data_IF_067518334030
#
_entry.id   IF_067518334030
#
_cell.length_a   1.000
_cell.length_b   1.000
_cell.length_c   1.000
_cell.angle_alpha   90.00
_cell.angle_beta   90.00
_cell.angle_gamma   90.00
#
_symmetry.space_group_name_H-M   'P 1'
#
loop_
_entity.id
_entity.type
_entity.pdbx_description
1 polymer ?
#
# COMPACT_ATOMS: atom_id res chain seq x y z
N UNK A 1 -23.43 -53.17 -45.84
CA UNK A 1 -22.59 -52.19 -45.89
C UNK A 1 -22.93 -50.73 -45.39
N UNK A 2 -23.81 -50.41 -44.44
CA UNK A 2 -23.30 -49.34 -43.68
C UNK A 2 -23.57 -47.74 -44.53
N UNK A 3 -24.61 -47.20 -44.07
CA UNK A 3 -24.68 -45.68 -44.35
C UNK A 3 -25.25 -45.17 -42.71
N UNK A 4 -24.55 -44.69 -41.82
CA UNK A 4 -25.30 -44.42 -40.91
C UNK A 4 -25.19 -42.98 -40.79
N UNK A 5 -26.44 -41.86 -40.82
CA UNK A 5 -26.50 -40.45 -40.74
C UNK A 5 -26.34 -40.07 -39.42
N UNK A 6 -24.69 -39.91 -39.11
CA UNK A 6 -24.16 -38.96 -37.99
C UNK A 6 -24.70 -37.63 -37.80
N UNK A 7 -26.10 -37.60 -37.24
CA UNK A 7 -26.65 -36.16 -37.16
C UNK A 7 -25.61 -35.32 -36.27
N UNK A 8 -24.29 -34.63 -36.11
CA UNK A 8 -23.56 -34.21 -35.43
C UNK A 8 -24.13 -32.64 -34.99
N UNK A 9 -24.81 -32.60 -33.70
CA UNK A 9 -25.44 -31.84 -32.74
C UNK A 9 -24.00 -30.29 -32.15
N UNK A 10 -23.63 -29.87 -33.56
CA UNK A 10 -23.13 -28.88 -33.16
C UNK A 10 -22.96 -27.90 -31.68
N UNK A 11 -23.25 -28.27 -30.93
CA UNK A 11 -23.19 -27.33 -29.18
C UNK A 11 -22.83 -26.19 -29.45
N UNK A 12 -23.30 -25.07 -30.18
CA UNK A 12 -23.04 -23.90 -30.07
C UNK A 12 -22.67 -23.37 -29.10
N UNK A 13 -21.76 -23.10 -28.20
CA UNK A 13 -22.04 -22.57 -26.62
C UNK A 13 -21.53 -20.93 -27.50
N UNK A 14 -23.07 -20.76 -27.18
CA UNK A 14 -23.04 -19.37 -27.14
C UNK A 14 -22.32 -18.34 -25.50
N UNK A 15 -21.35 -18.14 -26.11
CA UNK A 15 -20.53 -16.91 -24.69
C UNK A 15 -21.58 -15.84 -24.82
N UNK A 16 -22.42 -15.63 -24.11
CA UNK A 16 -22.96 -14.29 -23.24
C UNK A 16 -21.71 -13.95 -22.97
N UNK A 17 -21.12 -12.76 -23.49
CA UNK A 17 -20.14 -12.26 -22.97
C UNK A 17 -20.96 -11.14 -21.82
N UNK A 18 -21.16 -11.17 -20.70
CA UNK A 18 -21.56 -10.50 -19.66
C UNK A 18 -21.24 -9.00 -20.30
N UNK A 19 -22.20 -7.95 -19.91
CA UNK A 19 -21.58 -6.54 -20.51
C UNK A 19 -20.44 -5.98 -19.72
N UNK A 20 -19.51 -5.15 -19.67
CA UNK A 20 -18.33 -4.62 -18.71
C UNK A 20 -19.24 -3.58 -18.01
N UNK A 21 -19.54 -3.49 -16.58
CA UNK A 21 -20.11 -3.09 -16.08
C UNK A 21 -19.59 -1.43 -15.57
N UNK A 22 -20.35 -0.63 -15.87
CA UNK A 22 -19.74 1.18 -15.38
C UNK A 22 -20.73 1.49 -13.93
N UNK A 23 -20.46 2.30 -13.27
CA UNK A 23 -20.88 3.15 -12.70
C UNK A 23 -20.31 4.71 -12.39
N UNK A 24 -21.16 5.47 -12.68
CA UNK A 24 -20.44 7.19 -12.70
C UNK A 24 -20.99 7.30 -11.98
N UNK A 25 -20.24 8.16 -11.02
CA UNK A 25 -20.44 8.61 -9.81
C UNK A 25 -20.50 10.70 -10.21
N UNK A 26 -21.61 10.78 -9.47
CA UNK A 26 -22.19 12.39 -9.72
C UNK A 26 -20.85 13.31 -9.20
N UNK A 27 -20.78 14.28 -10.07
CA UNK A 27 -19.23 15.25 -9.72
C UNK A 27 -19.82 15.99 -8.67
N UNK A 28 -18.40 15.23 -7.18
CA UNK A 28 -18.29 16.57 -5.92
C UNK A 28 -19.58 15.52 -5.12
N UNK A 29 -19.61 14.56 -5.64
CA UNK A 29 -21.60 14.19 -4.89
C UNK A 29 -20.89 12.75 -4.02
N UNK A 30 -20.52 13.16 -2.71
CA UNK A 30 -20.43 12.11 -1.83
C UNK A 30 -21.65 10.85 -1.41
N UNK A 31 -22.53 11.22 -1.63
CA UNK A 31 -23.62 10.38 -1.69
C UNK A 31 -23.60 9.46 -2.57
N UNK A 32 -23.86 9.79 -4.19
CA UNK A 32 -23.87 9.18 -5.40
C UNK A 32 -22.40 8.72 -4.87
N UNK A 33 -21.05 8.52 -4.89
CA UNK A 33 -20.29 7.77 -4.49
C UNK A 33 -20.20 6.74 -3.61
N UNK A 34 -20.89 6.78 -2.43
CA UNK A 34 -21.36 6.17 -1.20
C UNK A 34 -22.06 4.70 -2.06
N UNK A 35 -23.06 5.12 -2.80
CA UNK A 35 -24.04 4.26 -3.27
C UNK A 35 -23.59 3.60 -4.33
N UNK A 36 -23.04 4.21 -5.20
CA UNK A 36 -21.54 3.30 -6.16
C UNK A 36 -20.58 2.22 -5.83
N UNK A 37 -20.36 2.27 -4.49
CA UNK A 37 -19.33 1.62 -3.83
C UNK A 37 -20.22 0.56 -2.80
N UNK A 38 -21.43 1.09 -2.81
CA UNK A 38 -23.24 0.10 -2.15
C UNK A 38 -23.31 -1.03 -2.97
N UNK A 39 -23.38 -0.58 -4.52
CA UNK A 39 -23.89 -1.42 -5.43
C UNK A 39 -23.03 -2.41 -5.73
N UNK A 40 -21.72 -1.24 -6.41
CA UNK A 40 -20.23 -2.46 -6.45
C UNK A 40 -20.08 -3.31 -5.70
N UNK A 41 -20.61 -3.36 -3.96
CA UNK A 41 -20.59 -4.68 -3.33
C UNK A 41 -21.45 -5.21 -3.47
N UNK A 42 -22.29 -5.19 -4.00
CA UNK A 42 -23.86 -5.76 -3.82
C UNK A 42 -23.68 -7.21 -5.08
N UNK A 43 -23.34 -6.31 -6.61
CA UNK A 43 -23.15 -7.04 -7.50
C UNK A 43 -21.50 -7.67 -8.07
N UNK A 44 -20.64 -8.10 -7.18
CA UNK A 44 -19.44 -7.99 -7.44
C UNK A 44 -18.94 -9.18 -6.53
N UNK A 45 -19.63 -9.88 -5.93
CA UNK A 45 -19.44 -10.97 -5.05
C UNK A 45 -18.43 -11.99 -5.00
N UNK A 46 -18.69 -12.36 -6.54
CA UNK A 46 -17.61 -13.39 -6.81
C UNK A 46 -16.60 -12.69 -7.11
N UNK A 47 -15.48 -13.93 -6.73
CA UNK A 47 -14.08 -13.57 -7.18
C UNK A 47 -13.52 -13.50 -8.86
N UNK A 48 -14.29 -14.20 -9.43
CA UNK A 48 -13.98 -14.24 -10.78
C UNK A 48 -14.88 -13.43 -11.95
N UNK A 49 -16.07 -13.15 -10.94
CA UNK A 49 -16.84 -11.79 -11.83
C UNK A 49 -16.53 -10.88 -12.33
N UNK A 50 -16.82 -10.54 -13.93
CA UNK A 50 -16.51 -9.33 -14.58
C UNK A 50 -16.25 -8.24 -14.02
N UNK A 51 -14.78 -7.59 -14.43
CA UNK A 51 -14.72 -6.14 -13.79
C UNK A 51 -15.81 -5.02 -13.73
N UNK A 52 -16.06 -4.68 -12.55
CA UNK A 52 -17.18 -3.55 -12.44
C UNK A 52 -16.28 -2.41 -12.86
N UNK A 53 -16.43 -1.13 -13.25
CA UNK A 53 -15.84 0.00 -12.88
C UNK A 53 -16.92 0.91 -12.44
N UNK A 54 -16.14 1.68 -11.16
CA UNK A 54 -16.53 2.98 -10.95
C UNK A 54 -15.83 4.02 -11.16
N UNK A 55 -16.35 5.16 -12.18
CA UNK A 55 -15.35 5.75 -12.63
C UNK A 55 -15.97 7.82 -11.74
N UNK A 56 -14.92 8.02 -11.00
CA UNK A 56 -15.03 9.33 -9.88
C UNK A 56 -14.26 10.73 -10.82
N UNK A 57 -15.39 11.43 -11.37
CA UNK A 57 -14.97 12.93 -11.53
C UNK A 57 -14.32 13.59 -10.86
N UNK A 58 -13.29 14.60 -11.11
CA UNK A 58 -12.55 15.41 -10.56
C UNK A 58 -13.83 16.38 -9.87
N UNK A 59 -13.17 15.95 -8.33
CA UNK A 59 -14.46 16.71 -7.12
C UNK A 59 -13.52 16.49 -5.81
N UNK A 60 -14.30 17.04 -4.99
CA UNK A 60 -14.35 16.94 -3.27
C UNK A 60 -14.98 15.90 -2.90
N UNK A 61 -14.84 14.70 -2.31
CA UNK A 61 -15.81 13.49 -1.91
C UNK A 61 -15.47 13.74 -0.28
N UNK A 62 -16.43 14.67 0.18
CA UNK A 62 -16.11 14.34 1.91
C UNK A 62 -16.96 13.73 2.51
N UNK A 63 -16.63 12.57 2.74
CA UNK A 63 -16.97 11.42 4.03
C UNK A 63 -17.39 12.09 5.13
N UNK A 64 -16.78 13.09 5.43
CA UNK A 64 -17.26 14.08 7.43
C UNK A 64 -16.67 12.63 8.01
N UNK A 65 -17.33 12.53 8.82
CA UNK A 65 -16.96 11.53 10.01
C UNK A 65 -17.23 10.09 9.74
N UNK A 66 -17.13 9.89 8.59
CA UNK A 66 -17.41 8.28 8.08
C UNK A 66 -16.08 8.02 8.38
N UNK A 67 -15.59 6.55 8.81
CA UNK A 67 -14.16 6.13 8.65
C UNK A 67 -14.64 4.31 7.89
N UNK A 68 -14.13 3.62 7.76
CA UNK A 68 -14.18 2.28 7.11
C UNK A 68 -15.35 2.47 5.90
N UNK A 69 -14.77 3.31 4.88
CA UNK A 69 -16.43 2.61 4.03
C UNK A 69 -15.83 1.62 3.50
N UNK A 70 -16.36 0.16 3.50
CA UNK A 70 -15.96 -0.69 2.93
C UNK A 70 -16.14 -1.11 1.50
N UNK A 71 -15.33 -1.75 1.03
CA UNK A 71 -15.56 -2.20 -0.11
C UNK A 71 -14.99 -3.99 -0.02
N UNK A 72 -15.92 -4.62 -0.25
CA UNK A 72 -16.08 -5.39 0.04
C UNK A 72 -16.62 -6.74 -1.00
N UNK A 73 -17.12 -6.19 -1.88
CA UNK A 73 -17.14 -6.89 -3.64
C UNK A 73 -15.51 -7.20 -4.01
N UNK A 74 -15.25 -7.93 -5.18
CA UNK A 74 -13.98 -8.31 -5.71
C UNK A 74 -13.88 -7.69 -6.88
N UNK A 75 -12.88 -7.19 -7.74
CA UNK A 75 -12.70 -7.39 -9.14
C UNK A 75 -12.94 -5.74 -9.55
N UNK A 76 -13.18 -4.94 -8.48
CA UNK A 76 -13.89 -3.52 -8.43
C UNK A 76 -12.44 -2.42 -8.55
N UNK A 77 -12.77 -1.80 -10.15
CA UNK A 77 -11.77 -0.90 -10.29
C UNK A 77 -12.63 0.76 -10.24
N UNK A 78 -11.64 1.68 -8.81
CA UNK A 78 -12.78 2.60 -9.01
C UNK A 78 -11.31 3.61 -9.01
N UNK A 79 -11.93 4.44 -10.38
CA UNK A 79 -10.89 5.30 -11.49
C UNK A 79 -11.68 6.38 -11.06
N UNK A 80 -10.33 7.45 -10.55
CA UNK A 80 -10.75 8.78 -11.06
C UNK A 80 -10.15 9.56 -12.20
N UNK A 81 -10.48 11.00 -12.32
CA UNK A 81 -10.42 12.00 -13.53
C UNK A 81 -9.20 12.11 -13.67
N UNK A 82 -8.56 12.27 -12.31
CA UNK A 82 -6.96 12.71 -12.17
C UNK A 82 -6.54 12.41 -10.64
N UNK A 83 -5.44 12.52 -10.64
CA UNK A 83 -4.47 12.15 -9.15
C UNK A 83 -4.54 13.23 -7.96
N UNK A 84 -4.55 14.35 -8.86
CA UNK A 84 -4.92 15.79 -7.77
C UNK A 84 -6.40 16.09 -8.13
N UNK A 85 -7.36 16.13 -8.83
CA UNK A 85 -8.76 16.33 -8.97
C UNK A 85 -9.54 15.94 -7.98
N UNK A 86 -9.56 14.04 -8.12
CA UNK A 86 -10.34 13.25 -7.29
C UNK A 86 -9.90 13.37 -6.04
N UNK A 87 -10.21 13.79 -5.08
CA UNK A 87 -10.27 13.91 -3.66
C UNK A 87 -11.35 13.20 -3.16
N UNK A 88 -11.20 11.69 -2.12
CA UNK A 88 -11.88 11.29 -1.16
C UNK A 88 -11.42 12.02 0.03
N UNK A 89 -11.92 11.87 1.01
CA UNK A 89 -11.55 12.69 2.42
C UNK A 89 -12.73 12.14 3.59
N UNK A 90 -11.90 11.97 4.54
CA UNK A 90 -12.46 11.94 5.84
C UNK A 90 -11.53 12.63 6.10
N UNK A 91 -12.89 13.44 8.49
CA UNK A 91 -12.09 13.86 9.19
C UNK A 91 -12.60 13.04 10.29
N UNK A 92 -12.52 11.64 10.73
CA UNK A 92 -12.47 11.70 11.74
C UNK A 92 -12.05 12.45 13.07
N UNK A 93 -12.69 11.80 14.41
CA UNK A 93 -12.68 12.74 15.41
C UNK A 93 -11.71 12.32 16.18
N UNK A 94 -10.84 12.98 16.67
CA UNK A 94 -9.70 12.75 17.48
C UNK A 94 -9.15 11.72 17.89
N UNK A 95 -10.96 11.59 19.13
CA UNK A 95 -10.99 10.39 20.20
C UNK A 95 -11.25 9.25 19.10
N UNK A 96 -11.27 9.07 17.96
CA UNK A 96 -11.44 7.90 17.13
C UNK A 96 -10.00 7.51 16.64
N UNK A 97 -8.71 8.10 16.66
CA UNK A 97 -7.33 7.73 16.06
C UNK A 97 -7.24 6.22 16.48
N UNK A 98 -6.99 5.74 15.27
CA UNK A 98 -6.85 4.37 15.53
C UNK A 98 -6.59 3.43 14.47
N UNK A 99 -5.30 2.86 13.94
CA UNK A 99 -5.28 2.58 12.65
C UNK A 99 -6.13 0.94 12.35
N UNK A 100 -7.07 0.53 12.96
CA UNK A 100 -8.04 -0.14 12.88
C UNK A 100 -9.39 0.72 12.67
N UNK A 101 -9.72 1.68 12.99
CA UNK A 101 -10.67 2.37 13.15
C UNK A 101 -10.79 3.38 12.15
N UNK A 102 -9.76 4.48 11.33
CA UNK A 102 -9.65 5.76 11.05
C UNK A 102 -9.97 5.48 9.28
N UNK A 103 -10.09 4.82 8.90
CA UNK A 103 -9.46 4.14 7.46
C UNK A 103 -10.19 5.10 6.36
N UNK A 104 -9.97 5.54 5.57
CA UNK A 104 -10.99 6.26 4.43
C UNK A 104 -11.86 5.29 3.36
N UNK A 105 -11.01 3.82 3.26
CA UNK A 105 -11.21 2.64 2.71
C UNK A 105 -11.03 1.77 3.51
N UNK A 106 -11.96 0.94 3.63
CA UNK A 106 -11.35 -0.75 4.25
C UNK A 106 -11.86 -1.63 2.92
N UNK A 107 -10.45 -1.53 1.78
CA UNK A 107 -10.68 -3.00 1.24
C UNK A 107 -11.06 -4.25 1.68
N UNK A 108 -11.89 -5.02 1.82
CA UNK A 108 -11.31 -6.35 1.91
C UNK A 108 -11.73 -7.44 0.47
N UNK A 109 -11.94 -7.35 -0.50
CA UNK A 109 -11.92 -7.84 -1.62
C UNK A 109 -10.96 -8.16 -2.50
N UNK A 110 -11.00 -8.99 -3.47
CA UNK A 110 -9.65 -9.44 -4.59
C UNK A 110 -9.46 -8.89 -5.58
N UNK A 111 -8.21 -8.77 -6.13
CA UNK A 111 -8.30 -7.87 -7.65
C UNK A 111 -9.06 -6.56 -7.95
N UNK A 112 -9.21 -6.07 -6.29
CA UNK A 112 -9.64 -4.34 -6.58
C UNK A 112 -8.59 -3.55 -7.09
N UNK A 113 -8.96 -2.66 -8.01
CA UNK A 113 -7.57 -1.77 -8.43
C UNK A 113 -8.37 -0.37 -8.45
N UNK A 114 -7.33 0.89 -7.77
CA UNK A 114 -7.56 2.32 -7.42
C UNK A 114 -6.62 2.93 -8.85
N UNK A 115 -7.10 3.49 -9.07
CA UNK A 115 -6.58 4.63 -9.93
C UNK A 115 -6.63 6.31 -10.10
N UNK A 116 -5.81 6.90 -10.50
CA UNK A 116 -5.54 8.45 -10.47
C UNK A 116 -6.59 8.87 -9.27
N UNK A 117 -6.47 9.02 -8.44
CA UNK A 117 -7.12 9.76 -7.35
C UNK A 117 -6.36 9.67 -5.85
N UNK A 118 -6.97 11.19 -5.11
CA UNK A 118 -6.43 11.01 -3.72
C UNK A 118 -6.94 10.56 -2.78
N UNK A 119 -6.47 9.56 -1.57
CA UNK A 119 -7.55 9.44 -0.47
C UNK A 119 -6.73 10.31 0.59
N UNK A 120 -7.46 10.81 1.37
CA UNK A 120 -6.94 11.79 2.66
C UNK A 120 -7.72 11.04 3.74
N UNK A 121 -7.26 11.35 5.14
CA UNK A 121 -7.45 11.04 6.24
C UNK A 121 -7.14 12.89 6.91
N UNK A 122 -8.44 13.65 6.51
CA UNK A 122 -7.84 15.03 7.33
C UNK A 122 -8.26 14.56 9.36
N UNK A 123 -7.83 13.55 9.64
CA UNK A 123 -7.36 13.88 11.08
C UNK A 123 -6.64 15.10 11.58
N UNK A 124 -7.09 15.71 12.83
CA UNK A 124 -6.40 16.78 13.40
C UNK A 124 -5.10 15.80 14.13
N UNK A 125 -4.21 15.85 13.25
CA UNK A 125 -2.88 15.13 14.10
C UNK A 125 -2.22 15.93 15.14
N UNK A 126 -1.88 17.09 15.01
CA UNK A 126 -1.23 17.88 15.93
C UNK A 126 -2.26 17.92 17.27
N UNK A 127 -3.42 18.01 16.90
CA UNK A 127 -4.68 17.87 18.49
C UNK A 127 -4.81 16.53 18.86
N UNK A 128 -4.08 15.23 18.44
CA UNK A 128 -4.16 14.00 18.87
C UNK A 128 -3.70 14.18 20.48
N UNK A 129 -2.29 14.23 20.69
CA UNK A 129 -1.68 14.40 21.62
C UNK A 129 -1.40 13.38 21.98
N UNK A 130 -1.49 11.87 21.32
CA UNK A 130 -0.93 10.66 21.51
C UNK A 130 -0.21 10.19 19.59
N UNK A 131 -0.58 9.08 19.09
CA UNK A 131 0.19 8.64 18.10
C UNK A 131 -0.05 9.10 16.70
N UNK A 132 -1.95 10.14 16.61
CA UNK A 132 -2.48 10.15 15.97
C UNK A 132 -2.65 9.56 14.84
N UNK A 133 -2.98 8.73 14.76
CA UNK A 133 -3.09 6.95 13.73
C UNK A 133 -4.68 7.55 13.00
N UNK A 134 -4.24 7.63 11.60
CA UNK A 134 -4.85 8.16 10.54
C UNK A 134 -5.03 7.61 8.92
N UNK A 135 -5.72 6.56 9.44
CA UNK A 135 -5.24 5.31 7.96
C UNK A 135 -6.52 6.45 6.77
N UNK A 136 -5.62 6.14 5.37
CA UNK A 136 -6.27 6.12 4.30
C UNK A 136 -7.20 5.23 3.75
N UNK A 137 -6.20 3.73 3.16
CA UNK A 137 -6.59 2.75 2.87
C UNK A 137 -5.76 2.18 3.93
N UNK A 138 -7.08 0.76 4.66
CA UNK A 138 -6.93 -0.27 5.36
C UNK A 138 -7.45 -1.25 4.19
N UNK A 139 -6.13 -1.72 3.71
CA UNK A 139 -6.39 -3.11 2.93
C UNK A 139 -6.41 -4.77 3.39
N UNK A 140 -7.48 -5.08 3.71
CA UNK A 140 -7.71 -6.42 4.05
C UNK A 140 -7.66 -7.28 2.91
N UNK A 141 -7.58 -6.62 2.04
CA UNK A 141 -8.05 -8.00 0.11
C UNK A 141 -6.39 -8.52 0.00
N UNK A 142 -6.52 -8.64 -1.18
CA UNK A 142 -5.24 -9.41 -1.97
C UNK A 142 -5.56 -8.86 -3.18
N UNK A 143 -4.44 -9.47 -3.70
CA UNK A 143 -4.08 -8.70 -5.09
C UNK A 143 -4.59 -7.07 -5.73
N UNK A 144 -4.64 -6.23 -4.32
CA UNK A 144 -4.77 -4.69 -4.54
C UNK A 144 -4.06 -4.65 -5.24
N UNK A 145 -4.16 -3.63 -6.34
CA UNK A 145 -3.50 -2.25 -7.06
C UNK A 145 -3.87 -1.08 -7.22
N UNK A 146 -2.88 0.11 -6.58
CA UNK A 146 -3.00 1.33 -6.64
C UNK A 146 -2.35 1.92 -8.07
N UNK A 147 -2.55 2.67 -8.88
CA UNK A 147 -1.90 2.83 -9.66
C UNK A 147 -1.59 4.39 -9.64
N UNK A 148 -1.09 5.52 -9.54
CA UNK A 148 -1.48 7.10 -9.50
C UNK A 148 -2.43 7.15 -8.32
N UNK A 149 -2.09 6.61 -7.23
CA UNK A 149 -2.86 7.24 -6.21
C UNK A 149 -2.16 8.00 -4.80
N UNK A 150 -2.55 8.67 -4.60
CA UNK A 150 -2.26 9.85 -3.37
C UNK A 150 -2.80 9.40 -2.31
N UNK A 151 -1.75 8.77 -1.33
CA UNK A 151 -2.17 8.40 0.16
C UNK A 151 -1.97 9.50 0.95
N UNK A 152 -2.97 10.73 1.29
CA UNK A 152 -2.40 11.41 2.20
C UNK A 152 -3.07 11.48 3.96
N UNK A 153 -1.73 11.22 4.54
CA UNK A 153 -2.19 11.96 5.60
C UNK A 153 -1.04 11.61 6.90
N UNK A 154 -1.17 11.32 8.26
CA UNK A 154 0.22 11.07 8.91
C UNK A 154 0.78 9.96 9.71
N UNK A 155 0.32 9.24 10.82
CA UNK A 155 0.93 8.13 11.18
C UNK A 155 0.03 7.31 10.88
N UNK A 156 0.48 6.02 10.21
CA UNK A 156 -0.55 4.97 9.53
C UNK A 156 -0.96 4.79 8.64
N UNK A 157 -0.70 6.18 7.66
CA UNK A 157 -1.50 6.20 6.48
C UNK A 157 -1.92 5.15 5.38
N UNK A 158 -1.14 4.06 5.10
CA UNK A 158 -1.40 2.91 4.29
C UNK A 158 -1.24 1.73 5.71
N UNK A 159 -2.36 0.28 5.76
CA UNK A 159 -2.14 -0.05 6.75
C UNK A 159 -2.97 -1.63 5.82
N UNK A 160 -1.42 -2.48 5.18
CA UNK A 160 -1.76 -3.94 4.93
C UNK A 160 -2.17 -4.81 5.75
N UNK A 161 -3.47 -4.67 6.08
CA UNK A 161 -3.94 -6.13 6.88
C UNK A 161 -4.63 -7.47 6.47
N UNK A 162 -3.65 -8.03 5.88
CA UNK A 162 -3.70 -9.48 5.49
C UNK A 162 -2.13 -10.19 5.56
N UNK A 163 -2.33 -11.42 5.72
CA UNK A 163 -0.84 -11.85 6.18
C UNK A 163 -0.21 -13.16 4.99
N UNK A 164 -1.33 -12.83 4.32
CA UNK A 164 -1.13 -14.14 3.28
C UNK A 164 -1.65 -13.41 1.60
N UNK A 165 -1.36 -11.96 1.62
CA UNK A 165 -1.84 -11.01 0.64
C UNK A 165 -0.84 -10.60 -0.11
N UNK A 166 -1.06 -10.22 -1.24
CA UNK A 166 0.00 -9.71 -2.17
C UNK A 166 -0.86 -8.03 -2.72
N UNK A 167 -0.10 -6.85 -2.93
CA UNK A 167 -0.42 -5.98 -2.94
C UNK A 167 0.37 -5.09 -3.94
N UNK A 168 0.40 -4.19 -4.48
CA UNK A 168 1.27 -3.55 -5.80
C UNK A 168 0.59 -2.24 -5.67
N UNK A 169 1.53 -1.02 -5.55
CA UNK A 169 1.55 0.65 -5.77
C UNK A 169 2.57 0.62 -6.91
N UNK A 170 2.26 1.23 -8.00
CA UNK A 170 2.36 1.97 -9.00
C UNK A 170 2.45 3.06 -9.18
N UNK A 171 3.52 4.15 -9.42
CA UNK A 171 3.27 5.40 -10.38
C UNK A 171 2.61 6.88 -9.29
N UNK A 172 2.72 5.98 -7.40
CA UNK A 172 1.94 6.46 -6.53
C UNK A 172 2.58 7.40 -5.50
N UNK A 173 1.93 8.38 -4.92
CA UNK A 173 2.16 9.01 -3.59
C UNK A 173 2.13 8.88 -2.20
N UNK A 174 2.78 8.17 -1.49
CA UNK A 174 2.22 8.31 -0.12
C UNK A 174 3.08 9.17 1.01
N UNK A 175 2.24 9.68 1.97
CA UNK A 175 2.71 11.26 2.50
C UNK A 175 2.41 10.64 4.39
N UNK A 176 3.27 10.10 5.20
CA UNK A 176 3.15 10.29 6.65
C UNK A 176 4.37 10.97 7.21
N UNK A 177 4.48 10.19 8.52
CA UNK A 177 5.38 10.61 9.74
C UNK A 177 5.64 9.22 10.15
N UNK A 178 5.01 8.54 10.95
CA UNK A 178 5.81 7.43 11.23
C UNK A 178 4.71 6.31 11.19
N UNK A 179 5.36 5.17 10.51
CA UNK A 179 5.02 3.92 10.41
C UNK A 179 3.65 3.99 9.41
N UNK A 180 3.85 5.10 8.61
CA UNK A 180 2.97 5.52 7.64
C UNK A 180 2.85 4.11 6.52
N UNK A 181 3.77 3.63 5.81
CA UNK A 181 3.43 2.28 5.38
C UNK A 181 3.97 0.72 6.81
N UNK A 182 2.66 0.99 7.26
CA UNK A 182 2.78 -0.42 7.95
C UNK A 182 1.66 -1.34 7.81
N UNK A 183 2.04 -2.77 8.28
CA UNK A 183 1.40 -4.20 8.53
C UNK A 183 1.84 -5.15 7.68
N UNK A 184 1.34 -6.10 7.36
CA UNK A 184 1.75 -7.75 6.89
C UNK A 184 1.87 -7.80 5.20
N UNK A 185 1.86 -9.06 5.02
CA UNK A 185 1.76 -9.26 2.97
C UNK A 185 3.34 -9.11 2.73
N UNK A 186 2.84 -9.38 1.14
CA UNK A 186 3.67 -8.72 0.43
C UNK A 186 3.39 -8.02 -0.32
N UNK A 187 4.06 -6.45 -0.11
CA UNK A 187 3.91 -5.22 -0.97
C UNK A 187 5.22 -4.79 -1.64
N UNK A 188 4.53 -4.69 -3.15
CA UNK A 188 5.86 -3.97 -4.39
C UNK A 188 5.09 -2.49 -4.26
N UNK A 189 5.89 -1.71 -4.13
CA UNK A 189 6.44 -0.01 -4.43
C UNK A 189 6.79 0.06 -5.73
N UNK A 190 6.17 0.34 -6.89
CA UNK A 190 7.48 0.44 -7.95
C UNK A 190 7.07 2.00 -8.45
N UNK A 191 8.22 2.83 -8.42
CA UNK A 191 8.28 4.16 -8.75
C UNK A 191 7.91 4.81 -8.11
N UNK A 192 7.22 4.62 -6.91
CA UNK A 192 6.52 5.27 -5.86
C UNK A 192 6.61 6.57 -5.27
N UNK A 193 6.55 7.66 -5.15
CA UNK A 193 6.65 8.96 -4.40
C UNK A 193 6.71 8.50 -2.71
N UNK A 194 7.74 8.69 -1.52
CA UNK A 194 7.21 8.49 -0.38
C UNK A 194 7.92 9.50 0.24
N UNK A 195 6.43 10.54 0.80
CA UNK A 195 7.09 11.60 1.45
C UNK A 195 6.78 11.48 3.09
N UNK A 196 7.60 12.73 3.59
CA UNK A 196 7.34 12.16 4.66
C UNK A 196 6.71 14.22 5.67
N UNK A 197 5.60 13.85 6.31
CA UNK A 197 5.39 15.00 7.19
C UNK A 197 6.13 15.55 8.25
N UNK A 198 5.41 16.96 8.70
CA UNK A 198 5.62 17.16 9.73
C UNK A 198 5.42 16.28 11.12
N UNK A 199 6.62 16.21 11.97
CA UNK A 199 5.92 14.75 13.22
C UNK A 199 5.50 15.75 13.97
N UNK A 200 5.75 17.03 14.72
CA UNK A 200 5.06 18.25 15.42
C UNK A 200 4.93 19.52 14.83
N UNK A 201 4.65 20.42 15.48
CA UNK A 201 4.46 21.78 15.32
C UNK A 201 5.68 22.71 15.43
N UNK A 202 6.94 21.53 16.19
CA UNK A 202 8.51 22.16 16.10
C UNK A 202 9.29 21.06 15.16
N UNK A 203 9.99 21.83 14.55
CA UNK A 203 11.22 21.15 13.53
C UNK A 203 12.16 20.33 14.53
N UNK A 204 12.41 18.95 13.61
CA UNK A 204 13.68 18.44 14.25
C UNK A 204 13.14 16.79 14.70
N UNK A 205 12.12 16.90 13.88
CA UNK A 205 11.30 15.48 13.82
C UNK A 205 12.05 14.28 13.80
N UNK A 206 11.98 13.09 14.06
CA UNK A 206 12.61 11.69 13.21
C UNK A 206 11.47 11.01 13.13
N UNK A 207 11.37 10.61 11.54
CA UNK A 207 10.41 9.70 11.14
C UNK A 207 10.81 8.33 10.84
N UNK A 208 9.60 7.42 10.32
CA UNK A 208 10.26 6.07 9.96
C UNK A 208 9.22 5.52 9.48
N UNK A 209 9.90 5.25 8.00
CA UNK A 209 8.40 5.16 6.94
C UNK A 209 7.93 4.02 7.10
N UNK A 210 8.60 2.53 7.44
CA UNK A 210 7.78 1.53 7.06
C UNK A 210 7.95 0.86 8.05
N UNK A 211 6.80 0.08 8.78
CA UNK A 211 6.85 -0.81 9.84
C UNK A 211 5.84 -2.32 9.17
N UNK A 212 7.03 -2.82 8.70
CA UNK A 212 6.28 -4.24 8.37
C UNK A 212 6.02 -5.18 9.83
N UNK A 213 5.48 -6.22 9.10
CA UNK A 213 5.56 -7.48 10.37
C UNK A 213 5.24 -8.78 10.08
N UNK A 214 5.89 -8.28 8.47
CA UNK A 214 5.83 -10.03 7.77
C UNK A 214 5.62 -11.50 8.29
N UNK A 215 4.25 -12.12 8.75
CA UNK A 215 4.84 -13.41 8.75
C UNK A 215 4.06 -14.84 8.43
N UNK A 216 3.39 -14.36 7.03
CA UNK A 216 2.95 -16.12 6.11
C UNK A 216 3.48 -15.56 5.14
N UNK A 217 3.72 -14.54 4.14
CA UNK A 217 4.35 -14.59 3.05
C UNK A 217 5.76 -14.42 3.08
N UNK A 218 6.60 -14.66 2.14
CA UNK A 218 8.08 -14.76 2.20
C UNK A 218 8.81 -13.57 1.73
N UNK A 219 8.33 -12.39 1.39
CA UNK A 219 9.14 -10.95 1.07
C UNK A 219 8.70 -9.80 1.76
N UNK A 220 7.72 -9.66 1.45
CA UNK A 220 7.19 -8.61 2.89
C UNK A 220 7.23 -7.35 2.03
N UNK A 221 8.06 -5.81 2.40
CA UNK A 221 8.05 -4.85 1.74
C UNK A 221 8.95 -4.79 0.82
N UNK A 222 8.75 -3.99 -0.11
CA UNK A 222 9.91 -4.47 -1.44
C UNK A 222 9.49 -2.87 -2.15
N UNK A 223 10.49 -1.58 -1.93
CA UNK A 223 10.41 -0.21 -2.50
C UNK A 223 11.32 -0.27 -3.58
N UNK A 224 11.16 -0.57 -4.95
CA UNK A 224 11.68 -0.81 -6.32
C UNK A 224 11.20 0.62 -7.03
N UNK A 225 12.65 1.66 -7.56
CA UNK A 225 12.75 2.74 -8.29
C UNK A 225 11.99 4.17 -7.64
N UNK A 226 11.61 3.77 -6.50
CA UNK A 226 11.15 5.04 -5.27
C UNK A 226 11.95 6.19 -5.65
N UNK A 227 11.05 7.32 -5.23
CA UNK A 227 11.80 8.74 -4.47
C UNK A 227 11.60 8.95 -3.18
N UNK A 228 12.27 9.13 -2.21
CA UNK A 228 12.37 9.58 -1.16
C UNK A 228 11.92 10.94 -0.80
N UNK A 229 11.20 12.07 -0.34
CA UNK A 229 11.48 13.12 0.27
C UNK A 229 11.30 13.35 1.82
N UNK A 230 12.19 13.77 2.72
CA UNK A 230 12.30 13.90 3.53
C UNK A 230 11.88 15.90 4.06
N UNK A 231 11.59 16.33 5.02
CA UNK A 231 11.24 17.29 5.48
C UNK A 231 11.71 17.37 6.85
N UNK A 232 11.68 16.45 7.75
CA UNK A 232 12.29 16.36 9.06
C UNK A 232 13.66 16.37 9.21
N UNK A 233 14.56 16.93 10.40
CA UNK A 233 15.74 16.31 10.47
C UNK A 233 16.23 15.20 10.18
N UNK A 234 15.53 14.17 9.89
CA UNK A 234 16.26 12.52 10.83
C UNK A 234 15.09 11.75 9.77
N UNK A 235 15.39 10.43 9.59
CA UNK A 235 14.69 9.57 9.22
C UNK A 235 15.29 8.31 9.25
N UNK A 236 14.60 7.49 9.08
CA UNK A 236 14.47 6.00 8.89
C UNK A 236 14.06 4.91 7.27
N UNK A 237 14.30 4.45 6.99
CA UNK A 237 13.57 3.50 6.32
C UNK A 237 12.26 2.53 6.76
N UNK A 238 12.78 2.13 7.58
CA UNK A 238 11.88 1.17 8.63
C UNK A 238 12.31 0.78 10.05
N UNK A 239 11.06 0.13 10.16
CA UNK A 239 11.52 -0.96 11.73
C UNK A 239 10.46 -1.87 11.85
N UNK A 240 11.15 -3.10 12.45
CA UNK A 240 10.08 -3.92 12.53
C UNK A 240 8.75 -3.98 13.94
N UNK A 241 7.87 -4.63 13.19
CA UNK A 241 6.45 -3.87 14.07
C UNK A 241 6.10 -5.68 14.36
N UNK A 242 6.35 -6.58 14.32
CA UNK A 242 6.03 -8.13 14.74
C UNK A 242 6.91 -9.02 13.82
N UNK A 243 6.82 -10.34 14.42
CA UNK A 243 7.22 -11.50 13.39
C UNK A 243 8.35 -11.54 13.09
N UNK A 244 8.43 -11.31 11.36
CA UNK A 244 9.64 -11.87 10.80
C UNK A 244 9.50 -10.59 9.97
N UNK A 245 9.56 -9.49 10.74
CA UNK A 245 9.55 -8.54 8.98
C UNK A 245 10.30 -8.43 8.01
N UNK A 246 10.41 -8.42 7.02
CA UNK A 246 10.89 -8.12 5.86
C UNK A 246 10.97 -6.68 5.06
N UNK A 247 12.06 -6.33 4.74
CA UNK A 247 11.99 -4.69 4.21
C UNK A 247 12.99 -4.38 3.18
N UNK A 248 12.76 -3.89 2.06
CA UNK A 248 13.83 -3.84 0.75
C UNK A 248 13.84 -3.04 -0.12
N UNK A 249 14.84 -2.32 -0.18
CA UNK A 249 14.73 -0.92 -0.91
C UNK A 249 16.04 -1.24 -2.20
N UNK A 250 15.55 -0.84 -3.12
CA UNK A 250 15.87 -1.28 -4.31
C UNK A 250 16.03 -0.15 -5.36
N UNK A 251 17.43 0.45 -5.59
CA UNK A 251 17.09 1.63 -6.93
C UNK A 251 16.33 2.89 -6.50
N UNK A 252 16.72 3.03 -5.09
CA UNK A 252 15.74 4.34 -4.34
C UNK A 252 16.27 5.61 -4.57
N UNK A 253 15.54 6.68 -5.05
CA UNK A 253 16.21 8.12 -4.93
C UNK A 253 15.76 8.75 -3.67
N UNK A 254 17.41 9.23 -3.14
CA UNK A 254 16.92 10.27 -1.84
C UNK A 254 17.04 11.63 -2.41
N UNK A 255 16.42 12.49 -1.94
CA UNK A 255 16.27 13.73 -2.51
C UNK A 255 16.69 14.85 -1.13
N UNK A 256 17.19 13.85 -0.14
CA UNK A 256 17.88 14.70 0.85
C UNK A 256 18.90 13.22 1.40
N UNK A 257 19.82 12.87 1.39
CA UNK A 257 20.58 11.87 1.59
C UNK A 257 21.35 12.17 2.90
N UNK A 258 21.90 12.82 3.27
CA UNK A 258 22.46 13.62 4.55
C UNK A 258 21.61 13.58 6.02
N UNK A 259 19.86 13.41 5.74
CA UNK A 259 19.17 13.10 6.71
C UNK A 259 19.32 11.34 7.10
N UNK A 260 19.22 10.65 6.16
CA UNK A 260 19.09 9.42 6.43
C UNK A 260 19.75 8.83 7.53
N UNK A 261 19.59 8.49 8.47
CA UNK A 261 19.98 7.69 9.38
C UNK A 261 21.29 6.75 9.04
N UNK A 262 22.53 6.65 9.70
CA UNK A 262 23.53 6.06 9.60
C UNK A 262 23.15 4.41 9.19
N UNK A 263 22.79 4.11 10.18
CA UNK A 263 21.50 2.77 10.04
C UNK A 263 20.96 1.99 9.34
N UNK A 264 20.60 3.59 8.18
CA UNK A 264 19.73 3.14 7.63
C UNK A 264 18.14 2.96 8.23
N UNK A 265 18.13 1.58 9.34
CA UNK A 265 16.78 1.50 9.57
C UNK A 265 16.98 1.54 11.25
N UNK A 266 15.73 1.67 11.98
CA UNK A 266 15.54 1.66 13.48
C UNK A 266 15.88 0.64 14.03
N UNK A 267 17.30 0.17 14.19
CA UNK A 267 17.83 -1.14 15.40
C UNK A 267 17.12 -1.44 16.44
N UNK A 268 16.11 -0.40 16.72
CA UNK A 268 15.90 -0.67 18.25
C UNK A 268 14.47 -1.97 18.27
N UNK A 269 13.94 -1.98 16.74
CA UNK A 269 12.60 -2.01 16.35
C UNK A 269 11.73 -1.97 17.16
N UNK A 270 10.13 -2.30 16.96
CA UNK A 270 8.90 -1.82 18.24
C UNK A 270 8.90 -2.98 19.08
N UNK A 271 9.37 -4.15 18.71
CA UNK A 271 8.50 -5.46 19.90
C UNK A 271 9.42 -6.69 18.88
N UNK A 272 10.16 -6.50 18.05
CA UNK A 272 10.65 -7.65 17.04
C UNK A 272 12.35 -7.33 16.56
N UNK A 273 13.19 -7.96 16.60
CA UNK A 273 14.06 -7.71 15.47
C UNK A 273 14.09 -7.79 14.26
N UNK A 274 15.07 -7.13 13.48
CA UNK A 274 14.81 -6.87 12.06
C UNK A 274 15.43 -8.72 11.38
N UNK A 275 14.33 -8.84 9.98
CA UNK A 275 14.70 -9.43 9.65
C UNK A 275 14.74 -9.29 7.63
N UNK A 276 16.38 -9.00 7.33
CA UNK A 276 16.32 -8.83 5.49
C UNK A 276 15.55 -7.47 6.11
N UNK A 277 15.74 -6.67 6.31
CA UNK A 277 15.83 -5.26 6.34
C UNK A 277 17.67 -4.86 5.15
N UNK A 278 16.95 -4.64 4.20
CA UNK A 278 18.76 -4.47 3.25
C UNK A 278 18.16 -3.27 2.26
N UNK A 279 19.46 -2.64 1.50
CA UNK A 279 19.55 -1.52 0.46
C UNK A 279 20.19 -2.33 -0.43
N UNK A 280 20.28 -1.33 -1.83
CA UNK A 280 20.62 -1.60 -3.02
C UNK A 280 20.53 -0.70 -4.13
N UNK A 281 21.58 0.15 -4.47
CA UNK A 281 21.76 1.17 -5.37
C UNK A 281 21.05 2.44 -5.20
N UNK A 282 20.46 2.58 -3.89
CA UNK A 282 20.31 3.91 -3.60
C UNK A 282 20.68 5.28 -4.44
N UNK A 283 20.24 5.96 -4.36
CA UNK A 283 20.82 6.63 -5.30
C UNK A 283 20.39 8.52 -4.29
N UNK A 284 21.18 9.23 -5.11
CA UNK A 284 20.90 10.88 -4.71
C UNK A 284 20.39 11.02 -5.84
N UNK A 285 20.07 12.72 -5.75
CA UNK A 285 19.06 13.19 -6.41
C UNK A 285 19.71 13.48 -8.09
N UNK A 286 21.24 13.54 -8.16
CA UNK A 286 21.98 13.11 -9.45
C UNK A 286 21.95 11.97 -9.73
N UNK A 287 21.30 10.98 -9.28
CA UNK A 287 21.80 9.55 -9.89
C UNK A 287 23.14 9.39 -9.78
N UNK A 288 23.78 9.81 -8.68
CA UNK A 288 24.95 8.91 -8.91
C UNK A 288 24.51 8.14 -7.10
N UNK A 289 25.03 6.63 -7.05
CA UNK A 289 25.10 5.53 -6.27
C UNK A 289 25.79 5.76 -5.02
N UNK A 290 25.03 5.56 -3.70
CA UNK A 290 25.41 6.54 -2.43
C UNK A 290 25.08 5.50 -1.62
N UNK A 291 24.91 4.08 -1.76
CA UNK A 291 24.64 2.92 -1.25
C UNK A 291 26.69 2.43 -0.85
N UNK A 292 26.55 2.54 0.46
CA UNK A 292 27.72 2.37 1.21
C UNK A 292 28.22 0.69 0.88
N UNK A 293 29.39 0.28 0.51
CA UNK A 293 29.94 -1.03 0.43
C UNK A 293 29.46 -2.09 1.41
N UNK A 294 29.45 -1.70 2.07
CA UNK A 294 28.79 -2.56 3.08
C UNK A 294 28.27 -1.39 4.65
N UNK A 295 27.30 -2.37 5.37
CA UNK A 295 26.54 -1.49 6.24
C UNK A 295 26.36 -2.51 7.66
N UNK A 296 27.15 -2.87 8.57
CA UNK A 296 26.39 -3.76 9.60
C UNK A 296 26.14 -3.29 10.91
N UNK A 297 24.41 -3.99 10.62
CA UNK A 297 23.46 -3.13 11.98
C UNK A 297 23.66 -4.39 13.16
N UNK A 298 24.01 -3.71 14.24
CA UNK A 298 23.82 -4.66 15.48
C UNK A 298 22.17 -4.11 15.99
N UNK A 299 20.77 -5.16 15.94
CA UNK A 299 19.90 -5.09 16.85
C UNK A 299 20.26 -5.50 17.92
N UNK A 300 19.46 -4.90 18.94
CA UNK A 300 19.75 -5.53 20.13
C UNK A 300 18.07 -4.97 21.11
N UNK A 301 17.55 -5.83 21.50
CA UNK A 301 16.25 -5.78 22.48
C UNK A 301 15.77 -6.63 23.46
N UNK A 302 15.49 -6.37 24.52
CA UNK A 302 15.57 -6.76 25.70
C UNK A 302 13.80 -7.13 25.59
N UNK A 303 13.19 -8.47 25.61
CA UNK A 303 11.84 -8.51 25.95
C UNK A 303 11.48 -9.26 27.60
N UNK A 304 10.82 -8.71 28.02
CA UNK A 304 10.02 -9.05 29.52
C UNK A 304 8.80 -9.93 29.51
N UNK A 305 9.06 -10.86 30.06
CA UNK A 305 7.75 -11.55 29.74
C UNK A 305 7.41 -12.18 31.54
N UNK A 306 6.30 -12.06 32.25
CA UNK A 306 6.03 -12.95 33.48
C UNK A 306 5.89 -13.80 33.53
N UNK A 307 6.19 -14.95 34.19
CA UNK A 307 5.67 -16.46 34.22
C UNK A 307 5.94 -16.02 35.48
N UNK A 308 4.62 -16.77 36.08
CA UNK A 308 4.04 -16.84 37.67
C UNK A 308 4.40 -15.26 37.91
N UNK A 309 4.95 -15.54 39.26
CA UNK A 309 5.54 -14.22 40.22
C UNK A 309 6.83 -13.57 39.60
N UNK A 310 7.76 -14.37 38.71
CA UNK A 310 8.80 -13.96 38.05
C UNK A 310 9.10 -13.24 36.71
N UNK A 311 9.74 -11.89 37.06
CA UNK A 311 9.50 -11.25 35.90
C UNK A 311 11.16 -11.97 35.03
N UNK A 312 10.97 -12.17 34.24
CA UNK A 312 11.66 -12.71 32.91
C UNK A 312 12.24 -11.87 31.62
N UNK A 313 13.44 -11.35 31.74
CA UNK A 313 14.16 -10.74 30.72
C UNK A 313 14.90 -12.04 29.88
N UNK A 314 14.70 -11.56 28.64
CA UNK A 314 15.20 -12.36 27.57
C UNK A 314 15.79 -11.11 26.48
N UNK A 315 17.38 -11.08 26.45
CA UNK A 315 18.15 -10.34 25.63
C UNK A 315 18.23 -11.18 23.88
N UNK A 316 17.56 -10.22 22.69
CA UNK A 316 17.56 -10.76 21.77
C UNK A 316 18.19 -9.68 21.00
N UNK A 317 19.19 -10.22 20.37
CA UNK A 317 20.77 -9.41 19.30
C UNK A 317 20.76 -10.56 17.98
N UNK A 318 20.69 -9.80 17.26
CA UNK A 318 21.00 -10.32 15.68
C UNK A 318 22.03 -8.89 15.02
N UNK A 319 23.04 -9.32 14.36
CA UNK A 319 23.86 -8.36 13.35
C UNK A 319 23.69 -8.85 12.10
N UNK A 320 23.07 -8.54 11.31
CA UNK A 320 23.31 -8.31 9.85
C UNK A 320 23.98 -7.27 9.04
N UNK A 321 24.40 -7.83 7.37
CA UNK A 321 24.50 -7.02 6.13
C UNK A 321 23.78 -6.81 5.67
N UNK A 322 23.00 -5.28 5.95
CA UNK A 322 21.79 -4.24 5.69
C UNK A 322 22.50 -4.05 4.00
N UNK A 323 23.32 -4.31 3.38
CA UNK A 323 23.82 -4.22 1.62
C UNK A 323 23.31 -5.40 0.93
N UNK A 324 22.86 -5.71 -0.40
CA UNK A 324 22.08 -6.70 -0.56
C UNK A 324 23.52 -6.48 -1.92
N UNK A 325 24.00 -7.99 -2.41
CA UNK A 325 25.13 -8.26 -3.49
C UNK A 325 23.90 -8.05 -4.76
N UNK A 326 24.80 -7.42 -5.86
CA UNK A 326 23.82 -7.99 -7.19
C UNK A 326 23.15 -9.24 -7.24
N UNK A 327 23.43 -10.57 -7.01
CA UNK A 327 22.79 -11.91 -7.03
C UNK A 327 22.01 -11.81 -5.85
N UNK A 328 21.82 -11.08 -5.06
CA UNK A 328 21.20 -10.84 -4.40
C UNK A 328 19.78 -10.22 -4.26
N UNK A 329 19.94 -8.85 -4.90
CA UNK A 329 19.02 -8.02 -5.54
C UNK A 329 18.32 -8.41 -6.69
N UNK A 330 19.27 -9.13 -7.71
CA UNK A 330 18.40 -9.42 -8.98
C UNK A 330 17.39 -10.72 -8.51
N UNK A 331 17.02 -11.38 -7.65
CA UNK A 331 16.25 -12.21 -7.27
C UNK A 331 14.53 -11.47 -6.99
N UNK A 332 14.60 -10.28 -6.54
CA UNK A 332 13.47 -9.51 -6.22
C UNK A 332 13.08 -8.49 -7.68
N UNK A 333 12.59 -9.82 -8.50
CA UNK A 333 10.94 -9.54 -9.72
C UNK A 333 9.95 -9.47 -9.24
N UNK A 334 9.42 -8.92 -10.06
CA UNK A 334 7.61 -9.03 -9.94
C UNK A 334 7.48 -10.92 -9.95
N UNK A 335 7.59 -11.74 -11.22
CA UNK A 335 7.36 -12.52 -10.97
C UNK A 335 7.83 -13.74 -9.70
N UNK A 336 9.11 -13.75 -9.50
CA UNK A 336 9.20 -14.20 -7.97
C UNK A 336 8.71 -13.67 -6.54
N UNK A 337 8.09 -12.89 -6.70
CA UNK A 337 7.08 -12.00 -5.87
C UNK A 337 6.24 -12.44 -5.68
N UNK A 338 5.09 -12.20 -7.20
CA UNK A 338 3.73 -12.29 -7.19
C UNK A 338 3.25 -13.94 -7.86
N UNK A 339 4.96 -14.79 -8.34
CA UNK A 339 4.18 -15.56 -8.83
C UNK A 339 3.68 -15.73 -10.22
N UNK A 340 1.68 -15.81 -10.83
CA UNK A 340 1.14 -16.06 -11.78
C UNK A 340 0.50 -14.75 -11.46
N UNK A 341 0.97 -13.57 -10.71
CA UNK A 341 0.13 -12.43 -10.19
C UNK A 341 0.78 -11.53 -11.29
N UNK A 342 0.48 -10.85 -12.48
CA UNK A 342 0.82 -9.59 -13.14
C UNK A 342 0.11 -8.67 -12.95
N UNK A 343 0.67 -7.62 -11.83
CA UNK A 343 -0.11 -6.29 -11.77
C UNK A 343 0.36 -5.49 -12.79
N UNK A 344 1.29 -5.19 -13.25
CA UNK A 344 1.91 -4.64 -14.30
C UNK A 344 1.25 -4.47 -15.65
N UNK A 345 0.43 -5.95 -15.96
CA UNK A 345 -0.44 -6.35 -17.13
C UNK A 345 -1.41 -5.98 -16.60
N UNK A 346 -2.09 -5.96 -15.46
CA UNK A 346 -3.37 -5.71 -15.41
C UNK A 346 -3.52 -3.82 -15.33
N UNK A 347 -2.98 -3.77 -15.36
CA UNK A 347 -2.51 -1.65 -15.39
C UNK A 347 -2.27 -1.64 -16.55
N UNK A 348 -2.01 -1.79 -17.54
CA UNK A 348 -2.10 -2.12 -18.79
C UNK A 348 -3.35 -2.40 -19.76
N UNK A 349 -3.61 -3.42 -19.33
CA UNK A 349 -5.29 -3.49 -19.40
C UNK A 349 -6.66 -2.78 -19.04
N UNK A 350 -6.24 -2.32 -18.08
CA UNK A 350 -6.89 -1.41 -17.57
C UNK A 350 -7.32 -0.02 -18.45
N UNK A 351 -5.50 0.64 -18.60
CA UNK A 351 -5.69 1.84 -19.76
C UNK A 351 -6.52 2.19 -20.42
N UNK A 352 -5.81 0.78 -21.38
CA UNK A 352 -6.59 0.41 -22.86
C UNK A 352 -7.88 0.80 -22.48
N UNK A 353 -8.93 0.31 -21.37
CA UNK A 353 -10.49 0.37 -21.18
C UNK A 353 -11.14 1.82 -20.79
N UNK A 354 -9.89 2.17 -20.12
CA UNK A 354 -10.23 3.12 -19.65
C UNK A 354 -10.31 4.50 -19.73
N UNK A 355 -9.14 4.95 -21.26
CA UNK A 355 -9.49 6.36 -21.69
C UNK A 355 -10.42 6.77 -22.30
N UNK A 356 -10.91 5.72 -23.36
CA UNK A 356 -11.94 6.15 -24.09
C UNK A 356 -13.48 6.67 -23.30
N UNK A 357 -13.12 5.61 -21.98
CA UNK A 357 -14.55 6.10 -20.97
C UNK A 357 -14.28 7.35 -19.72
N UNK A 358 -13.25 8.03 -19.78
CA UNK A 358 -12.80 8.71 -18.94
C UNK A 358 -13.30 10.86 -19.94
N UNK A 359 -12.72 9.84 -21.24
CA UNK A 359 -12.91 11.18 -22.44
C UNK A 359 -14.33 11.57 -22.26
N UNK A 360 -15.33 10.77 -21.90
CA UNK A 360 -16.99 10.95 -22.14
C UNK A 360 -17.69 11.26 -20.68
N UNK A 361 -16.87 11.59 -20.09
CA UNK A 361 -17.29 12.14 -18.70
C UNK A 361 -16.61 13.88 -18.36
N UNK A 362 -15.53 14.62 -19.90
CA UNK A 362 -15.65 15.92 -20.43
C UNK A 362 -16.90 16.39 -21.06
#
# INVERSE_FOLDING_TARGET
MKRYVLMMFCLLAVMITKAQQVITVKKGDTKSLLEAVEQANKQNTEKDAPRLFILIPDGLYDLGKTVLTRITGHNIALIGQSMEGTVIQNKPDVKQEGISKTAVFQNRGTDNYFQDMTLKNALDYYAAGAAGRAVTLQDKGTRTICNRVRLLSYQDTYYSDNDQSQFYFQDSEIHGTVDFICGDGDVWFERCRIVTERRSLKPGGRNVIAAPKTSKTPWGYIFNRCTVENIESNFEWARGWNNTPHCIWLYTTLLSPEKLNATRFDWRGMNTVLSDFKEYGTMDAQGRDITPKTNVVTYRMTKKKQEGDKLIEREHSRTDETILTDAEAAKYTLDNVFGDWHPDQVIKQIEKKVKKKMERLQ
#
